data_IF_937752228559
#
_entry.id   IF_937752228559
#
_cell.length_a   1.000
_cell.length_b   1.000
_cell.length_c   1.000
_cell.angle_alpha   90.00
_cell.angle_beta   90.00
_cell.angle_gamma   90.00
#
_symmetry.space_group_name_H-M   'P 1'
#
loop_
_entity.id
_entity.type
_entity.pdbx_description
1 polymer ?
#
# COMPACT_ATOMS: atom_id res chain seq x y z
N UNK A 1 -24.80 -5.18 -35.66
CA UNK A 1 -24.36 -6.16 -35.41
C UNK A 1 -24.06 -6.10 -34.40
N UNK A 2 -24.35 -6.45 -33.19
CA UNK A 2 -23.56 -6.32 -31.74
C UNK A 2 -22.93 -7.68 -31.75
N UNK A 3 -21.40 -7.60 -31.97
CA UNK A 3 -20.37 -8.64 -31.45
C UNK A 3 -19.73 -8.18 -30.26
N UNK A 4 -19.81 -7.42 -29.72
CA UNK A 4 -18.81 -6.77 -28.70
C UNK A 4 -18.31 -7.72 -27.54
N UNK A 5 -19.78 -8.12 -27.06
CA UNK A 5 -19.74 -8.72 -25.53
C UNK A 5 -18.70 -9.59 -25.57
N UNK A 6 -18.58 -10.98 -26.34
CA UNK A 6 -17.67 -11.89 -25.79
C UNK A 6 -16.15 -11.74 -26.03
N UNK A 7 -15.95 -10.93 -26.46
CA UNK A 7 -14.51 -10.06 -26.47
C UNK A 7 -13.91 -9.50 -25.52
N UNK A 8 -14.59 -8.91 -24.93
CA UNK A 8 -14.39 -8.09 -23.82
C UNK A 8 -14.43 -9.00 -22.92
N UNK A 9 -15.19 -9.87 -22.43
CA UNK A 9 -15.40 -11.02 -21.55
C UNK A 9 -14.10 -11.72 -21.25
N UNK A 10 -13.30 -11.92 -22.56
CA UNK A 10 -12.09 -13.32 -22.46
C UNK A 10 -11.45 -12.31 -21.95
N UNK A 11 -11.26 -10.56 -22.17
CA UNK A 11 -9.57 -9.69 -21.54
C UNK A 11 -9.90 -9.82 -20.37
N UNK A 12 -10.91 -9.80 -19.83
CA UNK A 12 -11.25 -9.41 -18.59
C UNK A 12 -10.74 -10.71 -17.47
N UNK A 13 -11.58 -11.72 -18.25
CA UNK A 13 -11.09 -13.19 -17.64
C UNK A 13 -9.82 -13.31 -17.94
N UNK A 14 -9.00 -13.07 -18.39
CA UNK A 14 -7.66 -13.29 -18.64
C UNK A 14 -6.48 -12.64 -17.57
N UNK A 15 -7.11 -11.31 -17.47
CA UNK A 15 -6.39 -10.38 -16.59
C UNK A 15 -6.65 -10.62 -15.33
N UNK A 16 -7.95 -11.21 -14.80
CA UNK A 16 -8.40 -11.86 -13.76
C UNK A 16 -7.19 -13.01 -13.29
N UNK A 17 -7.18 -13.72 -14.31
CA UNK A 17 -6.01 -15.01 -14.20
C UNK A 17 -4.38 -14.83 -14.20
N UNK A 18 -4.51 -13.76 -14.81
CA UNK A 18 -2.83 -13.70 -14.65
C UNK A 18 -2.47 -12.37 -13.04
N UNK A 19 -3.82 -11.88 -12.83
CA UNK A 19 -3.91 -11.41 -11.39
C UNK A 19 -3.25 -12.53 -10.39
N UNK A 20 -4.43 -13.35 -10.30
CA UNK A 20 -4.10 -14.65 -9.35
C UNK A 20 -2.64 -15.26 -9.87
N UNK A 21 -2.39 -15.87 -11.07
CA UNK A 21 -0.90 -16.16 -11.03
C UNK A 21 0.66 -15.58 -10.64
N UNK A 22 0.12 -14.16 -10.38
CA UNK A 22 1.06 -13.35 -9.88
C UNK A 22 0.70 -13.00 -8.47
N UNK A 23 -0.03 -13.86 -8.11
CA UNK A 23 -0.35 -13.43 -6.45
C UNK A 23 -0.97 -12.36 -5.87
N UNK A 24 -1.52 -11.55 -7.06
CA UNK A 24 -2.01 -9.79 -6.63
C UNK A 24 -3.81 -9.66 -6.28
N UNK A 25 -4.32 -10.88 -6.31
CA UNK A 25 -5.60 -10.59 -5.81
C UNK A 25 -6.14 -10.27 -5.07
N UNK A 26 -5.13 -9.86 -3.86
CA UNK A 26 -5.31 -9.28 -2.41
C UNK A 26 -5.52 -8.02 -2.70
N UNK A 27 -4.94 -7.30 -3.75
CA UNK A 27 -4.14 -5.82 -3.55
C UNK A 27 -4.16 -5.31 -5.29
N UNK A 28 -4.79 -6.21 -6.38
CA UNK A 28 -5.47 -5.77 -8.03
C UNK A 28 -7.29 -5.73 -7.87
N UNK A 29 -7.66 -5.05 -8.45
CA UNK A 29 -9.23 -5.20 -9.27
C UNK A 29 -9.25 -4.67 -10.03
N UNK A 30 -9.85 -5.46 -10.89
CA UNK A 30 -10.07 -5.43 -12.65
C UNK A 30 -11.29 -4.78 -12.63
N UNK A 31 -11.87 -3.63 -13.54
CA UNK A 31 -12.85 -3.36 -13.81
C UNK A 31 -13.26 -2.71 -15.19
N UNK A 32 -14.01 -3.02 -15.88
CA UNK A 32 -14.27 -2.45 -17.65
C UNK A 32 -15.67 -1.30 -17.17
N UNK A 33 -14.97 -0.16 -17.87
CA UNK A 33 -15.26 0.90 -18.09
C UNK A 33 -15.50 1.25 -19.50
N UNK A 34 -16.86 0.79 -19.67
CA UNK A 34 -16.89 1.66 -21.11
C UNK A 34 -16.61 0.97 -22.38
N UNK A 35 -15.77 1.59 -22.67
CA UNK A 35 -14.93 0.81 -23.73
C UNK A 35 -13.18 0.90 -23.40
N UNK A 36 -13.24 0.83 -21.66
CA UNK A 36 -11.79 0.50 -21.22
C UNK A 36 -11.93 -0.39 -20.26
N UNK A 37 -10.68 -0.88 -20.04
CA UNK A 37 -10.04 -1.86 -18.85
C UNK A 37 -9.50 -0.82 -17.79
N UNK A 38 -9.55 -0.76 -16.69
CA UNK A 38 -9.00 -0.58 -15.64
C UNK A 38 -8.46 -1.60 -14.48
N UNK A 39 -7.28 -1.58 -14.10
CA UNK A 39 -6.73 -2.16 -12.88
C UNK A 39 -6.17 -1.30 -11.58
N UNK A 40 -7.18 -1.58 -10.86
CA UNK A 40 -6.70 -0.90 -9.64
C UNK A 40 -6.09 -1.42 -8.56
N UNK A 41 -4.32 -1.44 -8.04
CA UNK A 41 -3.43 -2.08 -7.70
C UNK A 41 -3.26 -1.02 -6.38
N UNK A 42 -3.58 -2.05 -4.99
CA UNK A 42 -3.54 -1.29 -3.53
C UNK A 42 -2.59 -2.14 -2.45
N UNK A 43 -1.40 -1.88 -2.66
CA UNK A 43 -0.67 -2.80 -1.75
C UNK A 43 -0.50 -1.97 -0.11
N UNK A 44 -1.21 -2.31 0.70
CA UNK A 44 -0.49 -1.08 1.95
C UNK A 44 -0.37 -2.40 3.44
N UNK A 45 0.68 -2.59 3.32
CA UNK A 45 1.03 -3.45 4.53
C UNK A 45 1.24 -2.98 5.70
N UNK A 46 0.99 -1.88 5.75
CA UNK A 46 1.74 -1.06 6.59
C UNK A 46 0.57 -0.21 8.04
N UNK A 47 -0.77 0.06 7.35
CA UNK A 47 -1.61 0.68 7.42
C UNK A 47 -1.60 0.58 8.80
N UNK A 48 -1.81 -0.04 9.65
CA UNK A 48 -2.02 -0.85 11.41
C UNK A 48 -0.91 -0.20 11.89
N UNK A 49 0.28 -0.26 11.41
CA UNK A 49 1.78 0.39 12.13
C UNK A 49 1.39 2.01 12.12
N UNK A 50 0.71 2.72 10.54
CA UNK A 50 0.35 4.12 10.60
C UNK A 50 -0.18 4.55 11.34
N UNK A 51 -1.46 3.94 12.04
CA UNK A 51 -2.38 4.47 12.48
C UNK A 51 -1.78 4.11 13.84
N UNK A 52 -0.76 2.99 14.05
CA UNK A 52 -0.79 3.21 15.70
C UNK A 52 0.60 4.11 15.78
N UNK A 53 1.21 4.76 15.33
CA UNK A 53 2.40 5.95 15.32
C UNK A 53 1.43 7.00 15.59
N UNK A 54 0.35 7.02 14.56
CA UNK A 54 -0.50 8.59 14.70
C UNK A 54 -1.13 8.73 16.14
N UNK A 55 -1.70 7.43 16.85
CA UNK A 55 -2.29 7.57 17.82
C UNK A 55 -1.06 7.64 18.84
N UNK A 56 0.14 7.33 18.82
CA UNK A 56 1.03 7.53 19.48
C UNK A 56 1.32 9.33 19.79
N UNK A 57 1.42 10.09 18.56
CA UNK A 57 1.95 11.13 18.32
C UNK A 57 1.26 11.84 18.14
N UNK A 58 -0.70 11.78 18.58
CA UNK A 58 -1.36 12.38 19.12
C UNK A 58 -1.15 12.82 20.68
N UNK A 59 -1.06 11.54 21.44
CA UNK A 59 -0.97 11.72 23.06
C UNK A 59 0.19 11.99 23.44
N UNK A 60 1.38 11.96 23.02
CA UNK A 60 2.45 12.95 22.95
C UNK A 60 2.26 14.25 22.76
N UNK A 61 1.40 14.96 21.74
CA UNK A 61 1.35 16.12 21.43
C UNK A 61 0.26 16.77 22.34
N UNK A 62 -0.71 15.52 23.36
CA UNK A 62 -1.72 16.19 24.09
C UNK A 62 -0.74 16.50 25.60
N UNK A 63 -0.23 15.34 25.95
CA UNK A 63 1.11 15.98 26.77
C UNK A 63 2.48 16.65 26.84
N UNK A 64 2.57 17.27 26.02
CA UNK A 64 3.44 18.10 25.97
C UNK A 64 3.26 19.71 26.31
N UNK A 65 3.77 19.52 27.89
CA UNK A 65 3.90 21.07 28.22
C UNK A 65 4.90 21.43 27.66
N UNK A 66 4.87 23.17 27.51
CA UNK A 66 6.15 23.81 26.65
C UNK A 66 7.04 23.33 27.03
N UNK A 67 7.95 22.64 27.59
CA UNK A 67 9.32 22.32 27.48
C UNK A 67 9.69 20.93 27.25
N UNK A 68 8.85 19.72 27.68
CA UNK A 68 9.37 18.42 27.22
C UNK A 68 10.00 18.23 25.56
N UNK A 69 11.36 18.15 25.94
CA UNK A 69 12.10 18.00 25.01
C UNK A 69 12.30 16.16 24.79
N UNK A 70 12.01 15.28 25.40
CA UNK A 70 11.72 13.95 24.90
C UNK A 70 10.78 13.77 24.20
N UNK A 71 9.36 14.33 24.57
CA UNK A 71 8.41 13.92 23.89
C UNK A 71 8.96 14.53 22.63
N UNK A 72 9.06 15.75 22.37
CA UNK A 72 9.76 16.01 21.12
C UNK A 72 10.31 15.43 20.48
N UNK A 73 11.73 15.10 20.74
CA UNK A 73 12.08 13.60 20.20
C UNK A 73 11.42 12.54 19.63
N UNK A 74 10.68 12.05 20.26
CA UNK A 74 9.96 10.96 20.29
C UNK A 74 8.87 11.10 19.24
N UNK A 75 7.90 12.44 19.00
CA UNK A 75 7.18 13.00 17.71
C UNK A 75 8.23 13.00 16.49
N UNK A 76 9.32 13.66 16.66
CA UNK A 76 10.27 13.54 15.27
C UNK A 76 10.62 12.20 14.59
N UNK A 77 10.80 11.07 15.93
CA UNK A 77 11.15 9.94 15.28
C UNK A 77 10.04 9.07 14.72
N UNK A 78 8.86 9.60 15.45
CA UNK A 78 7.43 9.02 15.10
C UNK A 78 7.09 9.27 13.11
N UNK A 79 7.18 11.04 13.19
CA UNK A 79 6.98 11.33 11.84
C UNK A 79 7.91 11.07 10.86
N UNK A 80 9.51 10.32 11.70
CA UNK A 80 10.64 9.78 10.36
C UNK A 80 9.90 8.40 10.04
N UNK A 81 9.61 7.85 10.97
CA UNK A 81 9.09 6.33 11.21
C UNK A 81 7.62 6.32 9.69
N UNK A 82 6.60 7.58 9.84
CA UNK A 82 5.50 7.60 9.42
C UNK A 82 6.10 7.74 7.64
N UNK A 83 6.79 8.26 7.56
CA UNK A 83 7.08 8.63 6.23
C UNK A 83 8.21 7.43 5.58
N UNK A 84 8.64 6.59 6.38
CA UNK A 84 9.13 5.45 5.27
C UNK A 84 7.73 4.48 5.45
N UNK A 85 7.17 4.57 6.20
CA UNK A 85 6.08 3.37 6.70
C UNK A 85 4.99 3.84 5.12
N UNK A 86 5.11 4.89 5.07
CA UNK A 86 4.30 5.32 3.53
C UNK A 86 4.62 5.22 2.28
N UNK A 87 6.63 4.92 2.31
CA UNK A 87 7.21 4.65 1.15
C UNK A 87 6.78 3.40 0.45
N UNK A 88 6.64 2.69 1.86
CA UNK A 88 6.44 0.83 1.32
C UNK A 88 5.02 0.35 0.63
N UNK A 89 3.95 1.48 0.59
CA UNK A 89 2.43 1.86 -0.07
C UNK A 89 2.73 1.96 -1.04
N UNK A 90 1.93 0.63 -2.06
CA UNK A 90 1.90 0.95 -3.80
C UNK A 90 0.54 1.14 -3.97
N UNK A 91 0.14 2.07 -4.51
CA UNK A 91 -1.09 2.19 -5.00
C UNK A 91 -1.09 2.77 -6.79
N UNK A 92 -1.29 2.01 -7.41
CA UNK A 92 -1.52 2.38 -9.38
C UNK A 92 -2.46 1.93 -9.29
N UNK A 93 -3.26 3.22 -10.49
CA UNK A 93 -4.19 2.73 -11.80
C UNK A 93 -3.69 2.93 -13.05
N UNK A 94 -3.89 1.74 -13.60
CA UNK A 94 -3.81 1.46 -15.17
C UNK A 94 -5.24 1.53 -15.73
N UNK A 95 -4.84 1.91 -16.86
CA UNK A 95 -6.13 1.79 -18.15
C UNK A 95 -5.91 1.74 -19.64
N UNK A 96 -6.45 0.92 -20.04
CA UNK A 96 -6.03 0.80 -21.11
C UNK A 96 -7.52 0.62 -22.12
N UNK A 97 -7.25 0.21 -23.78
CA UNK A 97 -8.56 -0.18 -24.32
C UNK A 97 -8.48 -1.85 -24.38
N UNK A 98 -10.13 -1.74 -24.32
CA UNK A 98 -10.07 -3.79 -24.25
C UNK A 98 -9.53 -4.33 -25.61
N UNK A 99 -8.21 -4.15 -26.01
CA UNK A 99 -7.42 -4.85 -27.25
C UNK A 99 -6.17 -5.93 -26.95
N UNK A 100 -6.38 -6.96 -27.60
CA UNK A 100 -5.29 -7.75 -27.51
C UNK A 100 -3.85 -7.45 -26.73
N UNK A 101 -3.63 -5.96 -27.81
CA UNK A 101 -2.61 -4.85 -27.13
C UNK A 101 -2.33 -4.41 -25.81
N UNK A 102 -3.70 -4.20 -25.59
CA UNK A 102 -3.86 -3.31 -24.26
C UNK A 102 -3.65 -3.99 -23.07
N UNK A 103 -4.64 -5.33 -22.80
CA UNK A 103 -4.59 -6.35 -22.45
C UNK A 103 -3.13 -7.09 -21.50
N UNK A 104 -2.50 -6.72 -22.97
CA UNK A 104 -0.73 -7.31 -23.39
C UNK A 104 0.02 -6.11 -22.29
N UNK A 105 -0.16 -5.07 -22.18
CA UNK A 105 0.43 -3.77 -21.57
C UNK A 105 0.21 -3.98 -20.50
N UNK A 106 -1.53 -4.33 -20.23
CA UNK A 106 -1.53 -4.18 -18.65
C UNK A 106 -1.06 -5.36 -18.01
N UNK A 107 -0.77 -6.48 -18.52
CA UNK A 107 0.09 -8.08 -17.99
C UNK A 107 1.71 -7.26 -18.00
N UNK A 108 2.01 -6.80 -18.65
CA UNK A 108 3.62 -6.40 -18.40
C UNK A 108 3.55 -5.42 -17.47
N UNK A 109 2.78 -4.65 -16.90
CA UNK A 109 2.80 -3.92 -16.16
C UNK A 109 2.23 -4.47 -14.87
N UNK A 110 1.46 -5.39 -14.42
CA UNK A 110 1.34 -6.06 -13.34
C UNK A 110 2.73 -6.75 -13.04
N UNK A 111 2.98 -7.38 -14.23
CA UNK A 111 4.20 -8.35 -13.73
C UNK A 111 5.50 -7.31 -13.44
N UNK A 112 5.81 -6.14 -13.23
CA UNK A 112 6.44 -4.35 -13.14
C UNK A 112 5.97 -4.93 -11.34
N UNK A 113 4.60 -4.28 -11.64
CA UNK A 113 4.17 -3.62 -9.58
C UNK A 113 4.39 -5.56 -9.08
N UNK A 114 4.22 -6.79 -9.71
CA UNK A 114 4.32 -7.68 -8.60
C UNK A 114 5.80 -7.68 -8.21
N UNK A 115 6.93 -7.35 -9.05
CA UNK A 115 8.30 -7.14 -8.56
C UNK A 115 8.77 -6.58 -7.22
N UNK A 116 7.93 -5.10 -7.83
CA UNK A 116 7.92 -4.00 -7.09
C UNK A 116 7.56 -4.59 -5.41
N UNK A 117 6.49 -4.92 -5.68
CA UNK A 117 5.46 -5.48 -4.33
C UNK A 117 6.57 -6.45 -3.37
N UNK A 118 6.99 -7.63 -4.01
CA UNK A 118 8.07 -8.54 -3.93
C UNK A 118 9.67 -7.55 -3.04
N UNK A 119 9.72 -6.88 -3.35
CA UNK A 119 11.20 -6.47 -3.65
C UNK A 119 10.20 -5.42 -1.68
N UNK A 120 9.41 -4.87 -1.93
CA UNK A 120 9.01 -4.05 -0.69
C UNK A 120 8.73 -4.97 0.20
N UNK A 121 8.09 -6.22 0.24
CA UNK A 121 7.81 -7.46 1.34
C UNK A 121 9.55 -7.06 2.53
N UNK A 122 10.24 -7.07 1.66
CA UNK A 122 11.52 -7.44 2.54
C UNK A 122 11.62 -6.09 3.76
N UNK A 123 11.30 -5.01 2.88
CA UNK A 123 11.64 -3.66 3.79
C UNK A 123 10.13 -3.44 4.68
N UNK A 124 9.36 -4.17 4.35
CA UNK A 124 8.35 -3.76 5.25
C UNK A 124 8.33 -4.77 6.18
N UNK A 125 8.92 -5.96 6.36
CA UNK A 125 9.03 -6.86 7.49
C UNK A 125 10.02 -6.70 8.31
N UNK A 126 10.88 -5.93 8.17
CA UNK A 126 12.01 -4.79 8.77
C UNK A 126 11.10 -3.82 9.87
N UNK A 127 10.69 -2.86 8.59
CA UNK A 127 9.72 -1.46 9.11
C UNK A 127 8.90 -1.79 10.37
N UNK A 128 8.21 -3.44 9.97
CA UNK A 128 7.46 -3.78 11.52
C UNK A 128 7.92 -3.83 12.20
N UNK A 129 9.14 -4.85 12.38
CA UNK A 129 10.26 -4.91 13.58
C UNK A 129 10.65 -3.60 14.38
N UNK A 130 10.96 -2.38 13.66
CA UNK A 130 11.35 -0.99 14.34
C UNK A 130 10.31 -0.24 14.84
N UNK A 131 9.07 -0.26 13.96
CA UNK A 131 8.43 0.28 14.89
C UNK A 131 7.81 -0.35 15.91
N UNK A 132 7.59 -2.00 16.09
CA UNK A 132 6.87 -2.21 17.29
C UNK A 132 8.05 -2.06 18.48
N UNK A 133 9.19 -2.21 18.11
CA UNK A 133 10.51 -1.86 19.18
C UNK A 133 10.72 -0.46 19.81
N UNK A 134 10.40 0.29 18.65
CA UNK A 134 10.08 2.06 19.03
C UNK A 134 8.75 2.35 19.64
N UNK A 135 7.44 1.99 19.65
CA UNK A 135 6.93 1.89 20.28
C UNK A 135 6.15 1.31 21.19
N UNK A 136 6.93 0.11 21.46
CA UNK A 136 7.18 -0.19 23.19
C UNK A 136 7.76 1.04 23.88
N UNK A 137 9.00 1.81 23.62
CA UNK A 137 9.86 2.67 24.36
C UNK A 137 8.56 3.42 24.63
N UNK A 138 8.20 4.19 23.15
CA UNK A 138 7.27 5.34 23.39
C UNK A 138 5.71 4.80 24.70
N UNK A 139 5.40 3.44 24.47
CA UNK A 139 4.55 3.45 25.32
C UNK A 139 4.97 3.44 27.40
N UNK A 140 6.50 2.30 27.26
CA UNK A 140 7.00 3.12 28.18
C UNK A 140 7.17 4.77 29.17
N UNK A 141 7.31 5.21 28.49
CA UNK A 141 7.36 7.04 28.44
C UNK A 141 5.99 7.50 28.99
N UNK A 142 5.46 7.00 28.04
CA UNK A 142 4.05 7.51 28.33
C UNK A 142 3.22 7.35 29.55
N UNK A 143 3.62 5.95 29.92
CA UNK A 143 3.23 5.43 31.35
C UNK A 143 3.70 6.24 32.46
N UNK A 144 5.12 6.73 32.07
CA UNK A 144 5.75 7.57 33.01
C UNK A 144 5.55 8.81 33.33
N UNK A 145 5.09 9.30 32.19
CA UNK A 145 4.34 10.83 32.24
C UNK A 145 3.16 10.98 32.55
#
# INVERSE_FOLDING_TARGET
MRMSSGREVRGLDHLNKVIGDLGLSEYAKVRILGSMIKVEVRYDPLERERRTLNSCRAQLKSLNSQNDMVSGQLIQQIDQLLRRTELARIERVLVTAPSPDGVKLLEEQLVSIQKEIIYRRVEVNELKRLVRLFLSYVREYLRGA
#
